data_IF_463190384743
#
_entry.id   IF_463190384743
#
_cell.length_a   1.000
_cell.length_b   1.000
_cell.length_c   1.000
_cell.angle_alpha   90.00
_cell.angle_beta   90.00
_cell.angle_gamma   90.00
#
_symmetry.space_group_name_H-M   'P 1'
#
loop_
_entity.id
_entity.type
_entity.pdbx_description
1 polymer ?
#
# COMPACT_ATOMS: atom_id res chain seq x y z
N UNK A 1 1.96 -9.15 -7.76
CA UNK A 1 1.63 -8.87 -6.86
C UNK A 1 2.41 -7.45 -6.58
N UNK A 2 1.65 -6.26 -6.49
CA UNK A 2 2.33 -5.15 -5.98
C UNK A 2 3.12 -4.96 -4.53
N UNK A 3 4.09 -4.11 -4.53
CA UNK A 3 5.12 -4.14 -4.25
C UNK A 3 4.90 -2.20 -3.43
N UNK A 4 4.86 -2.33 -2.03
CA UNK A 4 4.36 -0.92 -1.37
C UNK A 4 6.42 -0.20 -1.80
N UNK A 5 6.08 0.99 -1.66
CA UNK A 5 7.55 2.20 -1.49
C UNK A 5 6.67 3.10 -0.62
N UNK A 6 7.07 3.74 0.66
CA UNK A 6 7.26 4.87 1.67
C UNK A 6 8.17 5.72 1.49
N UNK A 7 7.85 6.74 1.34
CA UNK A 7 8.64 8.39 1.36
C UNK A 7 8.17 8.80 2.36
N UNK A 8 9.18 8.92 3.50
CA UNK A 8 9.35 9.74 4.91
C UNK A 8 8.81 11.22 4.89
N UNK A 9 9.62 11.48 4.09
CA UNK A 9 10.18 12.84 3.59
C UNK A 9 8.68 13.58 3.08
N UNK A 10 7.67 13.24 2.36
CA UNK A 10 6.55 13.34 1.73
C UNK A 10 5.87 14.41 2.42
N UNK A 11 5.42 14.14 3.93
CA UNK A 11 4.71 14.74 4.57
C UNK A 11 3.00 14.25 4.45
N UNK A 12 3.23 12.82 3.48
CA UNK A 12 1.97 12.63 3.24
C UNK A 12 1.57 11.48 4.25
N UNK A 13 0.64 10.91 4.92
CA UNK A 13 0.42 10.09 6.04
C UNK A 13 0.56 8.64 5.54
N UNK A 14 1.56 7.79 5.67
CA UNK A 14 1.58 6.00 5.36
C UNK A 14 0.41 5.54 4.70
N UNK A 15 -0.50 5.91 5.42
CA UNK A 15 -1.77 4.93 5.04
C UNK A 15 -2.43 5.48 3.71
N UNK A 16 -2.06 6.51 3.59
CA UNK A 16 -2.34 7.37 2.51
C UNK A 16 -1.35 6.97 1.24
N UNK A 17 -0.22 6.83 1.33
CA UNK A 17 1.37 6.67 0.47
C UNK A 17 0.35 4.90 -0.06
N UNK A 18 -0.25 4.33 0.89
CA UNK A 18 -0.27 2.90 0.53
C UNK A 18 -1.73 3.05 -0.68
N UNK A 19 -2.72 3.60 0.05
CA UNK A 19 -3.71 3.53 -1.09
C UNK A 19 -3.48 4.29 -2.43
N UNK A 20 -2.72 5.60 -2.42
CA UNK A 20 -1.92 5.90 -3.68
C UNK A 20 -1.56 5.16 -4.67
N UNK A 21 -0.51 4.23 -4.31
CA UNK A 21 -0.59 3.35 -5.04
C UNK A 21 -0.94 2.19 -5.21
N UNK A 22 -2.19 1.31 -4.74
CA UNK A 22 -3.09 1.12 -5.34
C UNK A 22 -3.62 1.50 -6.05
N UNK A 23 -3.81 2.85 -6.12
CA UNK A 23 -4.97 3.48 -7.00
C UNK A 23 -4.22 3.56 -8.38
N UNK A 24 -3.23 4.02 -8.40
CA UNK A 24 -2.27 4.37 -9.40
C UNK A 24 -2.15 2.87 -9.92
N UNK A 25 -1.64 1.92 -9.55
CA UNK A 25 -1.85 0.49 -10.10
C UNK A 25 -2.60 -0.03 -10.67
N UNK A 26 -3.99 0.64 -10.15
CA UNK A 26 -5.52 0.34 -10.87
C UNK A 26 -5.69 0.98 -12.50
N UNK A 27 -4.82 2.28 -12.11
CA UNK A 27 -5.20 3.28 -13.32
C UNK A 27 -4.23 2.91 -14.13
N UNK A 28 -3.03 2.39 -14.29
CA UNK A 28 -1.80 1.83 -14.87
C UNK A 28 -2.18 0.30 -15.34
N UNK A 29 -3.27 -0.30 -14.99
CA UNK A 29 -3.47 -1.58 -15.66
C UNK A 29 -2.94 -2.82 -15.41
N UNK A 30 -1.73 -2.31 -14.05
CA UNK A 30 -0.94 -3.30 -13.41
C UNK A 30 -1.62 -4.01 -12.50
N UNK A 31 -2.75 -3.27 -11.65
CA UNK A 31 -3.61 -3.89 -10.72
C UNK A 31 -4.73 -4.15 -11.44
N UNK A 32 -5.87 -4.96 -11.54
CA UNK A 32 -6.84 -5.23 -12.23
C UNK A 32 -8.38 -5.71 -10.38
N UNK A 33 -9.49 -4.89 -10.89
CA UNK A 33 -10.32 -5.32 -9.85
C UNK A 33 -10.32 -6.75 -10.44
N UNK A 34 -10.57 -7.55 -8.07
CA UNK A 34 -9.97 -9.20 -8.53
C UNK A 34 -8.79 -9.61 -8.07
N UNK A 35 -8.02 -8.59 -8.68
CA UNK A 35 -6.30 -9.03 -8.23
C UNK A 35 -6.56 -8.84 -6.66
N UNK A 36 -5.77 -9.92 -5.89
CA UNK A 36 -5.24 -9.98 -4.45
C UNK A 36 -4.06 -8.76 -4.47
N UNK A 37 -4.41 -7.97 -3.28
CA UNK A 37 -3.52 -7.04 -2.27
C UNK A 37 -2.66 -8.24 -1.62
N UNK A 38 -1.70 -7.35 -1.29
CA UNK A 38 -0.95 -8.50 0.01
C UNK A 38 -1.92 -8.30 1.19
N UNK A 39 -0.77 -9.28 1.94
CA UNK A 39 -2.33 -9.01 3.26
C UNK A 39 -1.35 -7.61 3.60
N UNK A 40 -2.48 -7.47 5.12
CA UNK A 40 -1.70 -6.58 5.98
C UNK A 40 -0.35 -7.11 6.63
N UNK A 41 -0.03 -8.46 6.51
CA UNK A 41 0.89 -8.55 7.55
C UNK A 41 2.12 -8.89 6.42
N UNK A 42 1.87 -9.30 5.34
CA UNK A 42 3.13 -8.81 4.17
C UNK A 42 3.34 -7.73 4.10
N UNK A 43 2.35 -6.16 4.08
CA UNK A 43 2.81 -5.16 4.24
C UNK A 43 3.59 -4.29 5.28
N UNK A 44 3.29 -4.82 6.86
CA UNK A 44 4.06 -4.71 7.53
C UNK A 44 5.32 -5.60 7.64
N UNK A 45 5.38 -6.48 7.31
CA UNK A 45 6.96 -7.19 7.65
C UNK A 45 7.85 -6.78 6.14
N UNK A 46 7.46 -6.06 4.99
CA UNK A 46 7.77 -5.41 3.64
C UNK A 46 8.11 -4.07 4.47
N UNK A 47 7.33 -3.50 4.74
CA UNK A 47 7.38 -1.72 5.06
C UNK A 47 8.10 -2.00 6.58
N UNK A 48 8.33 -2.28 7.35
CA UNK A 48 8.45 -2.88 8.91
C UNK A 48 7.72 -1.48 9.57
N UNK A 49 6.11 -0.91 8.89
CA UNK A 49 5.73 0.12 9.95
C UNK A 49 4.14 -0.61 10.43
N UNK A 50 3.66 0.47 11.37
CA UNK A 50 2.89 0.36 12.37
C UNK A 50 1.43 -0.73 11.78
N UNK A 51 0.78 -2.01 11.94
CA UNK A 51 0.24 -2.51 11.78
C UNK A 51 -1.15 -2.15 11.65
N UNK A 52 -1.47 -0.63 12.46
CA UNK A 52 -3.15 -0.07 12.52
C UNK A 52 -2.34 0.62 11.41
N UNK A 53 -1.50 1.12 11.28
CA UNK A 53 -1.60 1.91 9.29
C UNK A 53 -1.88 1.38 8.64
N UNK A 54 -1.79 -0.25 8.31
CA UNK A 54 -2.03 -0.91 7.04
C UNK A 54 -3.19 -1.49 6.97
N UNK A 55 -3.67 -1.65 8.38
CA UNK A 55 -5.21 -2.26 8.47
C UNK A 55 -5.84 -0.96 8.35
N UNK A 56 -5.41 0.70 8.28
CA UNK A 56 -6.34 1.37 8.03
C UNK A 56 -6.27 1.91 6.56
N UNK A 57 -5.27 1.45 5.66
CA UNK A 57 -4.95 1.54 4.18
C UNK A 57 -6.02 0.84 3.43
N UNK A 58 -6.54 -0.61 4.14
CA UNK A 58 -7.16 -1.10 3.62
C UNK A 58 -8.39 -1.50 4.04
#
# INVERSE_FOLDING_TARGET
MIGFQLDRGSGVATYLQIVHQVRQALRLGTLRPGDQLPTAREVVESLAINPNTVLKAY
#
